data_IF_553847458231
#
_entry.id   IF_553847458231
#
_cell.length_a   1.000
_cell.length_b   1.000
_cell.length_c   1.000
_cell.angle_alpha   90.00
_cell.angle_beta   90.00
_cell.angle_gamma   90.00
#
_symmetry.space_group_name_H-M   'P 1'
#
loop_
_entity.id
_entity.type
_entity.pdbx_description
1 polymer ?
#
# COMPACT_ATOMS: atom_id res chain seq x y z
N UNK A 1 -4.77 20.74 -70.49
CA UNK A 1 -3.90 20.42 -68.69
C UNK A 1 -4.85 20.14 -68.18
N UNK A 2 -5.14 19.50 -67.12
CA UNK A 2 -4.63 19.15 -65.57
C UNK A 2 -4.90 20.73 -65.18
N UNK A 3 -5.73 20.34 -63.88
CA UNK A 3 -5.19 19.27 -62.34
C UNK A 3 -6.38 19.09 -61.83
N UNK A 4 -6.61 17.86 -61.69
CA UNK A 4 -7.69 17.45 -60.47
C UNK A 4 -6.72 17.63 -59.24
N UNK A 5 -7.26 17.98 -58.42
CA UNK A 5 -6.70 18.16 -56.72
C UNK A 5 -7.21 16.84 -55.85
N UNK A 6 -6.61 16.04 -55.56
CA UNK A 6 -7.10 15.35 -54.72
C UNK A 6 -6.93 15.53 -53.30
N UNK A 7 -8.00 16.34 -52.48
CA UNK A 7 -7.81 16.82 -50.82
C UNK A 7 -7.76 15.51 -49.98
N UNK A 8 -6.42 14.81 -50.04
CA UNK A 8 -6.56 13.66 -48.99
C UNK A 8 -6.86 14.28 -47.27
N UNK A 9 -7.87 13.90 -47.12
CA UNK A 9 -8.36 14.23 -45.17
C UNK A 9 -7.75 13.35 -45.06
N UNK A 10 -6.32 13.35 -44.02
CA UNK A 10 -5.32 12.66 -43.27
C UNK A 10 -6.58 12.48 -41.91
N UNK A 11 -6.95 11.61 -41.11
CA UNK A 11 -7.43 11.27 -39.93
C UNK A 11 -6.58 10.89 -39.56
N UNK A 12 -6.69 12.42 -38.04
CA UNK A 12 -5.73 12.11 -36.77
C UNK A 12 -6.34 10.92 -35.85
N UNK A 13 -5.82 9.82 -36.35
CA UNK A 13 -6.23 8.86 -35.53
C UNK A 13 -5.68 8.97 -33.96
N UNK A 14 -6.84 10.07 -32.98
CA UNK A 14 -6.41 10.24 -31.12
C UNK A 14 -5.79 9.23 -30.92
N UNK A 15 -4.43 9.06 -30.42
CA UNK A 15 -4.08 7.63 -29.71
C UNK A 15 -4.76 8.26 -28.24
N UNK A 16 -5.12 6.85 -27.34
CA UNK A 16 -6.14 7.54 -26.05
C UNK A 16 -4.84 7.07 -25.29
N UNK A 17 -4.03 7.96 -25.00
CA UNK A 17 -3.01 7.81 -23.99
C UNK A 17 -3.10 7.46 -22.60
N UNK A 18 -2.39 6.59 -22.33
CA UNK A 18 -2.58 5.52 -21.09
C UNK A 18 -1.26 6.35 -20.29
N UNK A 19 -1.57 7.02 -19.20
CA UNK A 19 -0.55 8.23 -19.42
C UNK A 19 -0.72 8.15 -17.80
N UNK A 20 -1.89 7.40 -17.44
CA UNK A 20 -1.68 7.46 -15.90
C UNK A 20 -1.36 5.94 -15.20
N UNK A 21 -1.77 5.86 -13.69
CA UNK A 21 -1.60 4.19 -12.99
C UNK A 21 -2.74 3.16 -12.99
N UNK A 22 -2.57 1.96 -13.18
CA UNK A 22 -3.50 0.99 -12.70
C UNK A 22 -2.42 0.24 -11.77
N UNK A 23 -3.27 -0.72 -11.36
CA UNK A 23 -2.35 -1.94 -10.41
C UNK A 23 -2.36 -3.19 -11.24
N UNK A 24 -1.23 -3.23 -11.93
CA UNK A 24 -0.63 -4.52 -12.52
C UNK A 24 -0.21 -6.23 -11.71
N UNK A 25 -0.04 -5.82 -10.27
CA UNK A 25 0.05 -7.35 -9.48
C UNK A 25 -0.76 -6.82 -7.89
N UNK A 26 -1.91 -7.75 -7.95
CA UNK A 26 -2.82 -8.69 -8.71
C UNK A 26 -3.45 -7.89 -10.01
N UNK A 27 -3.06 -8.44 -11.16
CA UNK A 27 -3.39 -7.97 -12.45
C UNK A 27 -4.88 -7.45 -12.44
N UNK A 28 -5.61 -6.07 -12.34
CA UNK A 28 -6.14 -5.44 -12.79
C UNK A 28 -6.96 -6.30 -13.89
N UNK A 29 -8.28 -6.42 -13.75
CA UNK A 29 -9.23 -6.78 -15.38
C UNK A 29 -9.91 -5.31 -15.84
N UNK A 30 -9.71 -5.71 -16.96
CA UNK A 30 -10.23 -4.30 -17.63
C UNK A 30 -10.87 -4.71 -19.03
N UNK A 31 -11.79 -4.86 -19.34
CA UNK A 31 -12.76 -6.01 -20.01
C UNK A 31 -12.40 -5.02 -21.41
N UNK A 32 -12.15 -3.19 -21.86
CA UNK A 32 -11.99 -2.88 -23.14
C UNK A 32 -10.44 -2.70 -23.73
N UNK A 33 -9.74 -2.94 -22.54
CA UNK A 33 -7.97 -3.01 -22.65
C UNK A 33 -7.60 -1.76 -21.45
N UNK A 34 -6.71 -1.76 -20.99
CA UNK A 34 -6.26 -0.94 -19.37
C UNK A 34 -6.24 0.42 -19.67
N UNK A 35 -7.18 0.78 -18.51
CA UNK A 35 -7.64 2.52 -18.91
C UNK A 35 -7.36 2.43 -17.46
N UNK A 36 -6.36 3.63 -17.35
CA UNK A 36 -5.58 4.47 -16.20
C UNK A 36 -6.64 6.12 -16.14
N UNK A 37 -7.29 6.14 -16.95
CA UNK A 37 -8.19 7.31 -16.12
C UNK A 37 -8.80 7.48 -15.05
N UNK A 38 -8.49 8.56 -14.29
CA UNK A 38 -9.00 9.05 -12.72
C UNK A 38 -10.33 8.72 -12.73
N UNK A 39 -11.17 8.33 -12.00
CA UNK A 39 -12.54 8.15 -11.56
C UNK A 39 -13.54 9.26 -11.59
N UNK A 40 -12.95 10.19 -10.59
CA UNK A 40 -13.77 11.12 -10.27
C UNK A 40 -12.76 12.26 -9.57
N UNK A 41 -13.11 13.49 -9.52
CA UNK A 41 -12.17 14.62 -8.87
C UNK A 41 -13.19 14.78 -7.44
N UNK A 42 -12.24 15.57 -6.24
CA UNK A 42 -12.69 15.91 -5.17
C UNK A 42 -12.61 17.20 -5.12
N UNK A 43 -13.40 18.43 -5.18
CA UNK A 43 -13.29 19.49 -5.44
C UNK A 43 -12.79 20.00 -3.70
N UNK A 44 -11.73 20.14 -3.64
CA UNK A 44 -11.04 20.53 -2.12
C UNK A 44 -11.85 21.96 -1.69
N UNK A 45 -11.86 22.78 -2.50
CA UNK A 45 -12.53 23.91 -2.03
C UNK A 45 -13.36 24.02 -1.66
N UNK A 46 -14.51 23.20 -2.03
CA UNK A 46 -15.99 23.52 -1.93
C UNK A 46 -16.38 22.28 -0.74
N UNK A 47 -15.53 21.52 -0.48
CA UNK A 47 -15.25 19.82 0.08
C UNK A 47 -15.62 20.30 1.66
N UNK A 48 -17.01 19.83 2.39
CA UNK A 48 -17.05 20.39 3.57
C UNK A 48 -16.23 20.06 4.46
N UNK A 49 -15.05 19.14 4.83
CA UNK A 49 -14.41 18.78 5.17
C UNK A 49 -12.97 19.81 4.97
N UNK A 50 -12.65 19.88 3.70
CA UNK A 50 -11.10 20.12 3.17
C UNK A 50 -11.24 22.37 2.64
N UNK A 51 -12.24 22.57 3.24
CA UNK A 51 -12.49 24.29 2.49
C UNK A 51 -12.03 24.87 3.46
N UNK A 52 -11.39 26.21 2.83
CA UNK A 52 -10.61 27.19 3.32
C UNK A 52 -9.41 26.87 3.81
N UNK A 53 -8.63 25.99 2.82
CA UNK A 53 -7.43 25.70 3.11
C UNK A 53 -6.29 25.69 1.58
N UNK A 54 -5.73 25.80 1.50
CA UNK A 54 -4.76 26.19 0.04
C UNK A 54 -4.31 24.88 -0.58
N UNK A 55 -4.74 24.97 -1.31
CA UNK A 55 -4.76 23.35 -2.22
C UNK A 55 -4.04 23.67 -3.45
N UNK A 56 -3.80 24.54 -4.11
CA UNK A 56 -2.91 25.00 -5.06
C UNK A 56 -1.47 25.52 -5.10
N UNK A 57 -0.74 24.59 -3.96
CA UNK A 57 0.60 24.65 -3.62
C UNK A 57 1.50 23.17 -4.50
N UNK A 58 2.59 23.01 -4.38
CA UNK A 58 3.08 21.98 -4.67
C UNK A 58 2.34 20.69 -3.92
N UNK A 59 3.08 19.35 -4.88
CA UNK A 59 1.91 18.18 -5.04
C UNK A 59 2.10 17.50 -3.05
N UNK A 60 3.91 17.31 -2.91
CA UNK A 60 4.33 17.89 -0.99
C UNK A 60 3.57 18.76 -0.14
N UNK A 61 3.63 20.14 -0.81
CA UNK A 61 2.93 20.57 0.24
C UNK A 61 1.46 20.59 0.49
N UNK A 62 0.86 20.28 -0.70
CA UNK A 62 -0.21 19.78 -0.65
C UNK A 62 -1.16 18.02 0.06
N UNK A 63 0.23 17.32 0.04
CA UNK A 63 -0.07 16.61 0.81
C UNK A 63 0.10 16.95 2.40
N UNK A 64 0.93 17.26 2.73
CA UNK A 64 1.39 17.82 3.98
C UNK A 64 0.24 18.19 4.63
N UNK A 65 -0.64 18.94 3.56
CA UNK A 65 -1.95 19.92 4.46
C UNK A 65 -3.27 18.55 4.18
N UNK A 66 -3.16 18.11 3.29
CA UNK A 66 -4.03 16.78 3.40
C UNK A 66 -3.87 16.44 4.46
N UNK A 67 -2.73 15.45 4.87
CA UNK A 67 -2.64 14.86 5.80
C UNK A 67 -2.87 15.31 7.81
N UNK A 68 -2.40 16.69 7.63
CA UNK A 68 -2.78 17.74 8.59
C UNK A 68 -4.13 17.55 8.85
N UNK A 69 -5.18 18.39 8.19
CA UNK A 69 -6.88 18.26 7.71
C UNK A 69 -7.27 16.87 7.95
N UNK A 70 -7.13 15.96 7.48
CA UNK A 70 -7.59 14.80 7.34
C UNK A 70 -7.34 14.12 8.82
N UNK A 71 -6.05 14.08 9.77
CA UNK A 71 -6.15 13.95 10.93
C UNK A 71 -7.09 14.65 12.27
N UNK A 72 -7.16 15.67 11.66
CA UNK A 72 -7.68 16.66 12.61
C UNK A 72 -9.14 16.74 12.52
N UNK A 73 -9.91 15.70 11.38
CA UNK A 73 -11.25 16.01 11.20
C UNK A 73 -11.70 14.84 11.63
N UNK A 74 -12.86 14.77 11.62
CA UNK A 74 -13.80 13.22 12.66
C UNK A 74 -14.87 12.32 11.60
N UNK A 75 -15.03 13.13 10.46
CA UNK A 75 -15.82 12.73 9.48
C UNK A 75 -15.63 11.27 8.28
N UNK A 76 -13.94 11.21 8.23
CA UNK A 76 -13.80 9.83 7.83
C UNK A 76 -12.68 9.79 8.56
N UNK A 77 -12.35 8.23 8.90
CA UNK A 77 -11.64 7.34 9.53
C UNK A 77 -10.35 7.26 8.69
N UNK A 78 -10.66 6.69 7.47
CA UNK A 78 -9.66 6.18 6.10
C UNK A 78 -9.82 6.84 5.11
N UNK A 79 -9.24 6.73 4.10
CA UNK A 79 -9.03 7.18 2.85
C UNK A 79 -10.16 6.67 1.63
N UNK A 80 -10.26 5.32 2.34
CA UNK A 80 -11.55 4.58 1.67
C UNK A 80 -13.01 4.88 2.00
N UNK A 81 -12.67 5.55 3.52
CA UNK A 81 -13.93 6.46 3.60
C UNK A 81 -14.25 7.17 2.86
N UNK A 82 -13.21 8.21 2.55
CA UNK A 82 -13.16 9.26 2.03
C UNK A 82 -13.57 8.94 0.58
N UNK A 83 -12.94 8.22 -0.12
CA UNK A 83 -13.21 8.21 -1.64
C UNK A 83 -14.27 7.32 -2.15
N UNK A 84 -15.16 6.39 -0.84
CA UNK A 84 -15.97 5.75 -1.32
C UNK A 84 -17.54 6.15 -0.80
N UNK A 85 -17.25 7.63 -0.31
CA UNK A 85 -18.34 8.90 -0.27
C UNK A 85 -18.37 9.60 -1.50
N UNK A 86 -17.80 10.09 -2.01
CA UNK A 86 -17.88 9.99 -3.46
C UNK A 86 -18.98 9.25 -4.49
N UNK A 87 -18.88 8.61 -4.08
CA UNK A 87 -20.03 7.50 -4.75
C UNK A 87 -19.16 7.00 -6.91
N UNK A 88 -17.98 6.87 -6.21
CA UNK A 88 -17.21 5.90 -7.45
C UNK A 88 -17.64 5.09 -7.79
N UNK A 89 -17.24 4.51 -8.93
CA UNK A 89 -17.94 2.45 -9.27
C UNK A 89 -16.80 1.83 -8.22
N UNK A 90 -17.54 0.73 -7.62
CA UNK A 90 -17.15 -0.47 -6.86
C UNK A 90 -15.64 -0.70 -6.59
N UNK A 91 -15.39 -0.73 -7.93
CA UNK A 91 -13.86 -1.18 -8.34
C UNK A 91 -13.35 -0.10 -9.44
N UNK A 92 -13.75 0.61 -9.73
CA UNK A 92 -13.48 1.97 -10.55
C UNK A 92 -13.41 1.44 -12.27
N UNK A 93 -12.48 2.12 -13.06
CA UNK A 93 -12.30 1.20 -14.44
C UNK A 93 -12.55 -0.31 -14.68
N UNK A 94 -12.10 -0.72 -13.42
CA UNK A 94 -12.04 -2.06 -13.50
C UNK A 94 -13.50 -3.20 -12.81
N UNK A 95 -13.07 -4.79 -13.24
CA UNK A 95 -13.94 -5.13 -12.95
C UNK A 95 -13.24 -6.56 -12.01
N UNK A 96 -13.90 -7.12 -11.33
CA UNK A 96 -13.44 -8.11 -10.58
C UNK A 96 -13.31 -9.46 -11.36
N UNK A 97 -12.36 -9.90 -11.61
CA UNK A 97 -11.81 -11.11 -12.66
C UNK A 97 -13.13 -12.45 -12.18
N UNK A 98 -13.46 -13.03 -12.86
CA UNK A 98 -14.37 -14.21 -12.79
C UNK A 98 -13.68 -15.30 -11.70
N UNK A 99 -12.07 -15.54 -12.38
CA UNK A 99 -11.66 -16.71 -11.40
C UNK A 99 -11.10 -15.61 -10.36
N UNK A 100 -10.38 -16.09 -9.24
CA UNK A 100 -8.96 -15.49 -8.08
C UNK A 100 -7.85 -15.60 -8.21
N UNK A 101 -7.00 -14.78 -8.30
CA UNK A 101 -5.94 -14.69 -8.96
C UNK A 101 -5.24 -15.10 -7.68
N UNK A 102 -3.95 -16.30 -7.66
CA UNK A 102 -3.60 -16.68 -6.78
C UNK A 102 -2.19 -15.50 -6.28
N UNK A 103 -2.46 -15.25 -5.01
CA UNK A 103 -1.73 -14.19 -4.67
C UNK A 103 -0.58 -14.88 -3.39
N UNK A 104 -0.31 -16.33 -3.39
CA UNK A 104 -0.04 -16.77 -2.47
C UNK A 104 1.81 -16.63 -2.84
N UNK A 105 2.31 -16.43 -3.94
CA UNK A 105 3.73 -16.44 -4.26
C UNK A 105 4.05 -14.31 -4.15
N UNK A 106 2.56 -13.66 -4.21
CA UNK A 106 3.31 -12.69 -4.17
C UNK A 106 3.32 -11.68 -2.53
N UNK A 107 3.83 -10.78 -2.43
CA UNK A 107 4.02 -9.90 -0.67
C UNK A 107 3.65 -8.46 -0.89
N UNK A 108 3.45 -7.81 -2.30
CA UNK A 108 3.27 -7.01 -2.53
C UNK A 108 1.99 -7.07 -3.17
N UNK A 109 1.07 -5.35 -3.57
CA UNK A 109 0.49 -4.89 -4.54
C UNK A 109 1.66 -4.47 -5.55
N UNK A 110 1.24 -4.38 -7.00
CA UNK A 110 1.94 -3.51 -8.09
C UNK A 110 1.14 -2.36 -8.62
N UNK A 111 1.54 -1.16 -8.23
CA UNK A 111 0.90 0.07 -9.31
C UNK A 111 1.88 0.40 -10.61
N UNK A 112 1.46 0.68 -11.14
CA UNK A 112 2.49 1.10 -12.72
C UNK A 112 1.76 1.84 -13.92
N UNK A 113 2.70 2.59 -13.85
CA UNK A 113 2.43 4.09 -15.19
C UNK A 113 3.60 3.13 -16.24
N UNK A 114 2.85 2.45 -17.29
CA UNK A 114 3.99 2.21 -18.50
C UNK A 114 4.55 3.32 -19.37
N UNK A 115 3.87 4.29 -19.71
CA UNK A 115 3.70 5.24 -20.57
C UNK A 115 5.41 6.48 -20.06
N UNK A 116 5.23 6.38 -18.20
CA UNK A 116 6.09 7.10 -18.10
C UNK A 116 7.56 6.30 -17.00
N UNK A 117 7.15 4.81 -17.35
CA UNK A 117 7.88 4.16 -16.76
C UNK A 117 8.03 4.17 -15.52
N UNK A 118 7.29 4.64 -14.75
CA UNK A 118 6.84 5.26 -12.75
C UNK A 118 5.98 4.03 -12.27
N UNK A 119 6.04 4.15 -11.23
CA UNK A 119 4.79 3.10 -10.10
C UNK A 119 3.76 4.06 -10.22
N UNK A 120 4.26 5.85 -8.92
CA UNK A 120 3.33 6.50 -9.15
C UNK A 120 4.32 7.68 -9.80
N UNK A 121 2.99 8.53 -10.65
CA UNK A 121 3.92 10.05 -11.64
C UNK A 121 4.21 10.76 -10.43
N UNK A 122 5.45 11.38 -10.76
CA UNK A 122 5.84 12.14 -9.45
C UNK A 122 5.33 13.54 -8.91
N UNK A 123 4.35 14.38 -10.08
CA UNK A 123 3.46 14.89 -9.87
C UNK A 123 2.79 14.81 -9.32
N UNK A 124 1.64 13.52 -8.94
CA UNK A 124 0.73 12.83 -8.48
C UNK A 124 0.71 12.54 -7.29
N UNK A 125 1.66 13.65 -6.39
CA UNK A 125 1.67 12.80 -4.65
C UNK A 125 0.37 13.13 -4.12
N UNK A 126 0.47 12.10 -3.43
CA UNK A 126 -1.16 11.41 -2.31
C UNK A 126 -0.97 10.37 -1.89
N UNK A 127 -1.93 10.41 -0.71
CA UNK A 127 -1.92 9.26 0.45
C UNK A 127 -2.45 8.16 -0.91
N UNK A 128 -2.18 6.65 0.10
CA UNK A 128 -3.29 5.69 -1.06
C UNK A 128 -3.21 4.48 0.53
N UNK A 129 -4.29 3.79 0.04
CA UNK A 129 -4.45 2.31 0.78
C UNK A 129 -4.49 1.13 0.09
N UNK A 130 -4.20 0.17 0.66
CA UNK A 130 -4.85 -1.40 0.30
C UNK A 130 -5.82 -2.35 1.26
N UNK A 131 -6.96 -2.72 0.57
CA UNK A 131 -7.76 -3.17 1.73
C UNK A 131 -7.70 -4.78 1.05
N UNK A 132 -7.92 -5.59 1.86
CA UNK A 132 -8.19 -6.99 1.43
C UNK A 132 -10.07 -6.91 2.69
N UNK A 133 -10.99 -7.62 1.81
CA UNK A 133 -12.54 -7.23 1.95
C UNK A 133 -12.28 -5.73 3.03
N UNK A 134 -12.39 -5.82 4.30
CA UNK A 134 -12.88 -4.98 5.18
C UNK A 134 -11.20 -4.86 6.28
N UNK A 135 -10.11 -5.27 5.49
CA UNK A 135 -9.12 -5.32 6.32
C UNK A 135 -8.02 -4.40 5.82
N UNK A 136 -7.80 -2.99 6.27
CA UNK A 136 -6.33 -2.26 5.56
C UNK A 136 -5.08 -2.96 5.58
N UNK A 137 -4.81 -3.21 4.72
CA UNK A 137 -3.10 -4.30 4.82
C UNK A 137 -2.11 -3.13 4.64
N UNK A 138 -1.93 -2.16 4.23
CA UNK A 138 -1.30 -1.25 3.38
C UNK A 138 -1.71 0.52 3.76
N UNK A 139 -0.54 1.09 3.83
CA UNK A 139 -0.82 3.00 4.05
C UNK A 139 0.22 3.44 3.99
N UNK A 140 0.28 4.14 3.08
CA UNK A 140 1.01 5.73 3.01
C UNK A 140 0.59 7.22 3.07
N UNK A 141 0.70 8.03 3.75
CA UNK A 141 0.56 9.37 3.90
C UNK A 141 0.71 10.37 1.88
N UNK A 142 1.85 9.44 1.85
CA UNK A 142 2.74 9.84 0.26
C UNK A 142 3.19 8.59 -0.47
N UNK A 143 2.28 8.43 -1.18
CA UNK A 143 2.76 6.81 -1.46
C UNK A 143 3.61 7.00 -3.12
N UNK A 144 3.82 8.05 -3.67
CA UNK A 144 5.25 8.78 -4.51
C UNK A 144 6.38 8.19 -3.71
N UNK A 145 6.45 9.15 -2.77
CA UNK A 145 7.41 8.82 -1.54
C UNK A 145 7.87 7.60 -1.01
N UNK A 146 6.87 6.89 -0.53
CA UNK A 146 6.94 6.05 0.03
C UNK A 146 7.51 4.45 -0.65
N UNK A 147 7.23 4.66 -2.30
CA UNK A 147 7.47 3.00 -3.38
C UNK A 147 7.61 4.13 -4.65
N UNK A 148 8.98 4.35 -4.86
CA UNK A 148 9.54 5.18 -5.83
C UNK A 148 9.75 4.48 -7.03
N UNK A 149 9.82 3.30 -6.62
CA UNK A 149 10.19 2.08 -7.77
C UNK A 149 8.91 1.95 -9.41
N UNK A 150 9.16 1.37 -10.06
CA UNK A 150 8.47 1.14 -11.09
C UNK A 150 8.75 -0.34 -11.34
N UNK A 151 7.50 -1.20 -11.44
CA UNK A 151 6.32 -0.79 -10.77
C UNK A 151 6.82 -0.36 -9.46
N UNK A 152 5.43 0.33 -8.82
CA UNK A 152 5.67 0.79 -7.56
C UNK A 152 5.46 -0.47 -6.52
N UNK A 153 5.82 -1.00 -6.09
CA UNK A 153 5.91 -2.20 -5.12
C UNK A 153 5.38 -1.74 -3.14
N UNK A 154 4.52 -1.98 -3.12
CA UNK A 154 3.26 -1.27 -1.81
C UNK A 154 2.99 -2.80 -1.00
N UNK A 155 4.00 -3.39 0.28
CA UNK A 155 4.31 -4.15 0.85
C UNK A 155 2.65 -4.88 1.40
N UNK A 156 2.36 -5.67 0.97
CA UNK A 156 1.01 -6.45 1.83
C UNK A 156 0.85 -7.85 2.46
N UNK A 157 0.44 -8.00 3.75
CA UNK A 157 0.42 -9.45 4.11
C UNK A 157 -1.10 -9.52 3.60
N UNK A 158 -0.86 -11.14 2.63
CA UNK A 158 -1.87 -11.39 1.79
C UNK A 158 -2.28 -12.31 3.06
N UNK A 159 -2.19 -12.95 4.15
CA UNK A 159 -2.59 -13.84 5.05
C UNK A 159 -3.99 -13.15 5.42
N UNK A 160 -4.52 -12.15 5.74
CA UNK A 160 -5.88 -11.23 5.71
C UNK A 160 -6.89 -12.14 4.86
N UNK A 161 -6.29 -12.41 3.77
CA UNK A 161 -7.51 -13.50 3.01
C UNK A 161 -7.84 -14.54 3.06
N UNK A 162 -9.07 -14.82 3.41
CA UNK A 162 -9.21 -16.40 3.89
C UNK A 162 -10.48 -16.60 2.67
N UNK A 163 -9.93 -17.31 1.89
CA UNK A 163 -10.64 -17.94 1.09
C UNK A 163 -10.42 -17.19 -0.31
N UNK A 164 -11.04 -16.95 -1.08
CA UNK A 164 -11.77 -15.83 -1.79
C UNK A 164 -12.24 -14.55 -1.05
N UNK A 165 -11.45 -13.16 -1.46
CA UNK A 165 -11.60 -11.94 -1.37
C UNK A 165 -11.24 -11.16 -2.35
N UNK A 166 -11.40 -9.67 -1.77
CA UNK A 166 -11.87 -8.61 -2.98
C UNK A 166 -10.54 -7.51 -2.39
N UNK A 167 -9.63 -7.57 -3.00
CA UNK A 167 -8.05 -6.66 -3.33
C UNK A 167 -8.87 -5.26 -3.40
N UNK A 168 -8.69 -4.42 -2.73
CA UNK A 168 -9.10 -2.78 -3.20
C UNK A 168 -7.43 -1.73 -3.18
N UNK A 169 -7.17 -0.97 -3.86
CA UNK A 169 -6.40 -0.51 -4.75
C UNK A 169 -7.02 1.08 -4.37
N UNK A 170 -6.60 2.10 -3.24
CA UNK A 170 -7.00 3.35 -3.18
C UNK A 170 -5.91 3.99 -3.34
N UNK A 171 -5.75 5.54 -4.58
CA UNK A 171 -5.19 6.43 -4.17
C UNK A 171 -5.38 7.73 -5.03
N UNK A 172 -5.52 9.01 -3.87
CA UNK A 172 -5.71 10.21 -4.19
C UNK A 172 -4.55 11.42 -4.50
N UNK A 173 -4.27 11.36 -5.58
CA UNK A 173 -3.48 12.33 -6.38
C UNK A 173 -4.14 14.00 -5.94
N UNK A 174 -3.06 14.40 -5.51
CA UNK A 174 -3.16 15.76 -4.78
C UNK A 174 -2.43 17.22 -5.52
N UNK A 175 -2.24 16.87 -6.89
CA UNK A 175 -1.74 17.62 -7.66
C UNK A 175 -1.81 19.12 -8.00
N UNK A 176 -3.49 19.32 -7.57
CA UNK A 176 -4.15 20.50 -7.98
C UNK A 176 -5.28 20.51 -6.99
N UNK A 177 -6.12 21.43 -6.96
CA UNK A 177 -7.22 21.75 -5.78
C UNK A 177 -8.36 20.55 -6.39
N UNK A 178 -8.40 20.22 -7.49
CA UNK A 178 -9.33 18.88 -7.76
C UNK A 178 -8.40 17.79 -8.05
N UNK A 179 -8.62 16.90 -6.87
CA UNK A 179 -7.97 15.47 -6.58
C UNK A 179 -8.62 14.83 -7.38
N UNK A 180 -7.67 13.89 -7.75
CA UNK A 180 -7.93 12.55 -8.78
C UNK A 180 -8.27 11.11 -7.94
N UNK A 181 -9.06 10.38 -8.23
CA UNK A 181 -9.62 9.25 -7.41
C UNK A 181 -8.73 8.46 -8.30
N UNK A 182 -7.94 7.52 -7.61
CA UNK A 182 -7.95 6.49 -8.62
C UNK A 182 -8.00 5.29 -7.79
N UNK A 183 -8.97 4.41 -8.45
CA UNK A 183 -9.48 2.93 -7.65
C UNK A 183 -9.07 2.08 -8.33
N UNK A 184 -8.46 0.25 -8.05
CA UNK A 184 -8.85 -0.39 -8.54
C UNK A 184 -8.96 -1.59 -7.72
N UNK A 185 -9.50 -2.89 -8.36
CA UNK A 185 -9.81 -4.03 -7.72
C UNK A 185 -9.24 -5.04 -8.49
N UNK A 186 -9.03 -6.41 -6.69
CA UNK A 186 -8.85 -8.05 -8.10
C UNK A 186 -9.35 -8.54 -7.11
N UNK A 187 -10.16 -9.67 -7.80
CA UNK A 187 -10.57 -10.89 -6.80
C UNK A 187 -9.05 -11.58 -6.77
N UNK A 188 -9.06 -12.31 -5.35
CA UNK A 188 -8.28 -12.88 -5.16
C UNK A 188 -8.01 -14.11 -4.37
N UNK A 189 -7.33 -14.68 -4.03
CA UNK A 189 -7.10 -16.11 -3.07
C UNK A 189 -5.87 -16.73 -2.49
N UNK A 190 -5.29 -16.14 -1.04
CA UNK A 190 -3.95 -16.47 -0.73
C UNK A 190 -4.53 -18.19 -0.31
N UNK A 191 -3.36 -18.97 -1.42
CA UNK A 191 -3.26 -20.56 -0.98
C UNK A 191 -3.13 -21.05 -0.09
N UNK A 192 -4.05 -20.93 1.13
CA UNK A 192 -4.01 -21.64 2.22
C UNK A 192 -4.74 -23.54 2.36
N UNK A 193 -4.41 -23.79 0.74
CA UNK A 193 -4.87 -24.98 0.95
C UNK A 193 -3.84 -26.21 1.43
N UNK A 194 -4.20 -26.39 2.54
CA UNK A 194 -3.74 -27.36 3.21
C UNK A 194 -4.10 -27.96 4.39
N UNK A 195 -5.12 -28.65 4.50
CA UNK A 195 -5.57 -29.13 5.71
C UNK A 195 -5.05 -29.90 6.83
N UNK A 196 -5.34 -29.19 8.00
CA UNK A 196 -4.30 -30.19 8.92
C UNK A 196 -3.57 -31.85 8.44
N UNK A 197 -2.57 -31.46 8.70
CA UNK A 197 -2.02 -32.71 8.64
C UNK A 197 -2.11 -32.74 9.63
N UNK A 198 -2.27 -33.99 10.02
CA UNK A 198 -2.12 -34.67 11.43
C UNK A 198 -1.06 -34.97 11.60
N UNK A 199 0.08 -35.10 12.91
CA UNK A 199 1.12 -35.15 12.57
C UNK A 199 1.73 -36.75 12.10
N UNK A 200 2.24 -36.62 11.19
CA UNK A 200 2.38 -37.78 10.48
C UNK A 200 3.40 -38.72 11.43
N UNK A 201 3.71 -39.67 12.42
CA UNK A 201 4.45 -40.65 13.06
C UNK A 201 5.56 -40.36 11.59
N UNK A 202 7.01 -39.83 12.29
CA UNK A 202 8.20 -40.50 11.91
C UNK A 202 8.41 -42.04 12.09
N UNK A 203 8.98 -42.69 11.11
CA UNK A 203 9.19 -43.95 11.07
C UNK A 203 10.64 -44.09 11.89
N UNK A 204 11.00 -44.44 12.80
CA UNK A 204 12.36 -44.58 13.91
C UNK A 204 12.93 -45.37 13.09
N UNK A 205 14.25 -45.41 12.81
CA UNK A 205 14.90 -46.52 12.60
C UNK A 205 16.27 -46.42 13.39
N UNK A 206 16.66 -47.74 13.96
CA UNK A 206 17.01 -48.05 14.83
C UNK A 206 18.58 -47.81 15.45
N UNK A 207 18.97 -46.84 16.42
CA UNK A 207 20.16 -46.78 16.48
C UNK A 207 20.74 -47.45 17.47
N UNK A 208 21.59 -48.30 17.40
CA UNK A 208 22.68 -49.48 18.32
C UNK A 208 23.20 -47.99 19.65
N UNK A 209 22.91 -49.10 20.70
CA UNK A 209 23.29 -48.47 21.86
C UNK A 209 24.70 -48.47 22.52
N UNK A 210 25.11 -47.00 22.93
CA UNK A 210 26.50 -47.64 23.80
C UNK A 210 26.17 -47.15 25.40
N UNK A 211 26.69 -48.05 26.10
CA UNK A 211 26.61 -48.65 27.59
C UNK A 211 26.89 -46.84 28.32
N UNK A 212 26.58 -47.39 29.32
CA UNK A 212 26.38 -46.60 31.13
C UNK A 212 28.11 -47.28 30.99
N UNK A 213 28.67 -46.09 32.16
CA UNK A 213 28.80 -46.49 33.57
C UNK A 213 28.69 -45.39 34.43
N UNK A 214 27.95 -45.83 36.04
CA UNK A 214 28.04 -45.16 37.02
C UNK A 214 28.23 -44.31 37.86
N UNK A 215 27.15 -43.77 38.33
CA UNK A 215 27.58 -42.38 39.61
C UNK A 215 28.00 -43.40 40.81
N UNK A 216 28.54 -42.33 41.37
CA UNK A 216 28.42 -41.78 42.95
C UNK A 216 28.48 -40.60 43.26
N UNK A 217 26.99 -40.29 43.69
CA UNK A 217 26.71 -39.81 45.25
C UNK A 217 27.49 -37.92 45.32
N UNK A 218 26.40 -37.50 46.62
CA UNK A 218 26.48 -35.65 46.36
C UNK A 218 27.18 -35.05 46.72
N UNK A 219 27.87 -33.85 46.36
CA UNK A 219 28.46 -32.78 46.94
C UNK A 219 27.86 -31.32 46.89
N UNK A 220 27.20 -30.66 47.85
CA UNK A 220 27.62 -29.25 47.89
C UNK A 220 27.33 -28.20 46.84
N UNK A 221 26.37 -27.46 47.18
CA UNK A 221 26.15 -25.79 46.02
C UNK A 221 26.92 -24.61 46.56
N UNK A 222 27.28 -24.42 45.66
CA UNK A 222 27.27 -22.83 45.83
C UNK A 222 26.78 -21.72 45.18
N UNK A 223 25.96 -20.62 45.90
CA UNK A 223 25.07 -19.63 45.66
C UNK A 223 25.79 -18.56 44.31
N UNK A 224 24.87 -18.08 43.98
CA UNK A 224 25.28 -17.04 42.84
C UNK A 224 26.33 -15.75 43.07
N UNK A 225 27.19 -15.25 42.42
CA UNK A 225 27.88 -14.14 42.68
C UNK A 225 27.02 -13.01 41.47
N UNK A 226 27.16 -12.04 42.26
CA UNK A 226 26.25 -10.43 42.12
C UNK A 226 27.34 -10.27 41.00
N UNK A 227 26.53 -9.11 39.99
CA UNK A 227 26.61 -8.22 39.04
C UNK A 227 26.90 -6.69 39.73
N UNK A 228 27.93 -5.95 39.90
CA UNK A 228 28.17 -4.84 40.15
C UNK A 228 26.96 -3.77 39.64
N UNK A 229 26.45 -2.65 40.00
CA UNK A 229 25.32 -1.86 39.60
C UNK A 229 26.45 -0.37 38.94
N UNK A 230 26.05 0.23 37.42
CA UNK A 230 26.82 1.14 37.74
C UNK A 230 26.68 2.76 38.19
N UNK A 231 27.94 3.43 38.70
CA UNK A 231 27.89 4.25 39.40
C UNK A 231 27.21 5.84 38.98
N UNK A 232 26.39 6.05 39.22
CA UNK A 232 26.26 7.23 39.08
C UNK A 232 27.20 8.66 39.15
N UNK A 233 27.42 9.26 38.31
CA UNK A 233 28.45 10.08 38.34
C UNK A 233 27.39 11.60 38.64
N UNK A 234 27.11 12.21 39.78
CA UNK A 234 26.81 13.74 39.42
C UNK A 234 27.28 14.48 39.10
N UNK A 235 26.42 15.34 38.08
CA UNK A 235 26.46 16.65 37.56
C UNK A 235 26.15 17.94 38.01
N UNK A 236 26.40 18.66 38.29
CA UNK A 236 25.88 20.15 39.41
C UNK A 236 25.31 20.74 38.26
N UNK A 237 23.82 21.36 38.70
CA UNK A 237 23.40 22.36 38.20
C UNK A 237 24.06 23.71 38.33
N UNK A 238 24.30 24.18 37.23
CA UNK A 238 24.62 25.92 37.02
C UNK A 238 23.73 26.39 36.61
N UNK A 239 22.70 27.37 37.41
CA UNK A 239 21.62 28.49 37.55
C UNK A 239 22.56 29.60 36.50
N UNK A 240 21.77 29.56 35.49
CA UNK A 240 22.14 31.06 34.79
C UNK A 240 21.08 32.12 34.45
N UNK A 241 21.08 33.23 34.81
CA UNK A 241 20.80 34.21 35.45
C UNK A 241 19.74 34.57 34.27
N UNK A 242 18.12 35.48 34.81
CA UNK A 242 17.66 36.19 34.28
C UNK A 242 18.54 37.56 33.96
N UNK A 243 18.37 38.29 33.06
CA UNK A 243 18.38 39.75 32.92
C UNK A 243 17.57 40.41 31.67
N UNK A 244 16.86 40.76 32.07
CA UNK A 244 16.05 41.79 30.88
C UNK A 244 15.45 41.57 29.79
#
# INVERSE_FOLDING_TARGET
>A
MKFAVFASSAALVASTVNAHGYMSVPKADFPNGIDTSYLKTIDADNHAVFKGNKWNDSPDNNVAMFTKVFKSQSTYKTLKDLIDSEKVDACGKNVLNAQAIDVSKENSVKWGNDQEQKGFITSHSGPCEVWIDNTKVAQADNCVKAYPTYPASIPVDYSACKGECTLTFYWLALHEPKWQIYKNCAKIKNGSGGGATAPTTAPTTPSKAPTTPTNPQPTNAPQPTSTPAPTKKNCSRRRALRQE
#
